data_IF_544824305346
#
_entry.id   IF_544824305346
#
_cell.length_a   1.000
_cell.length_b   1.000
_cell.length_c   1.000
_cell.angle_alpha   90.00
_cell.angle_beta   90.00
_cell.angle_gamma   90.00
#
_symmetry.space_group_name_H-M   'P 1'
#
loop_
_entity.id
_entity.type
_entity.pdbx_description
1 polymer ?
#
# COMPACT_ATOMS: atom_id res chain seq x y z
N UNK A 1 -5.20 6.45 12.49
CA UNK A 1 -5.27 5.71 13.60
C UNK A 1 -5.18 6.26 14.65
N UNK A 2 -5.97 7.17 15.37
CA UNK A 2 -5.57 8.13 16.50
C UNK A 2 -5.59 7.09 18.25
N UNK A 3 -4.58 7.71 18.41
CA UNK A 3 -3.86 7.32 19.70
C UNK A 3 -2.80 6.07 19.47
N UNK A 4 -2.23 5.67 18.64
CA UNK A 4 -1.30 5.04 18.11
C UNK A 4 0.07 5.91 17.72
N UNK A 5 1.46 5.29 18.28
CA UNK A 5 2.58 5.55 18.04
C UNK A 5 2.66 5.91 16.77
N UNK A 6 3.70 6.60 16.34
CA UNK A 6 4.32 6.06 14.30
C UNK A 6 4.99 4.68 14.40
N UNK A 7 5.67 4.03 15.19
CA UNK A 7 6.79 3.39 15.52
C UNK A 7 6.04 2.04 15.70
N UNK A 8 5.02 2.02 16.18
CA UNK A 8 4.03 0.66 16.33
C UNK A 8 3.21 0.57 15.46
N UNK A 9 2.79 1.57 13.73
CA UNK A 9 2.38 1.26 12.54
C UNK A 9 3.42 0.30 11.87
N UNK A 10 2.70 -0.78 11.95
CA UNK A 10 3.02 -1.36 10.49
C UNK A 10 2.53 -1.42 9.26
N UNK A 11 3.25 -1.15 8.26
CA UNK A 11 2.54 -1.83 7.11
C UNK A 11 3.36 -2.42 5.70
N UNK A 12 2.40 -3.77 5.32
CA UNK A 12 2.91 -4.11 4.21
C UNK A 12 2.18 -3.99 2.88
N UNK A 13 3.03 -4.06 1.74
CA UNK A 13 2.45 -3.35 0.57
C UNK A 13 2.16 -4.49 -0.26
N UNK A 14 1.12 -5.23 -0.63
CA UNK A 14 1.84 -6.14 -1.88
C UNK A 14 1.44 -5.37 -3.32
N UNK A 15 0.99 -6.16 -4.40
CA UNK A 15 0.67 -5.24 -5.75
C UNK A 15 -0.86 -5.36 -6.02
N UNK A 16 -1.72 -5.83 -4.61
CA UNK A 16 -2.99 -5.54 -4.66
C UNK A 16 -3.86 -5.13 -3.82
N UNK A 17 -2.77 -5.48 -2.39
CA UNK A 17 -3.51 -4.97 -1.20
C UNK A 17 -2.69 -4.27 -0.08
N UNK A 18 -2.98 -3.66 0.53
CA UNK A 18 -2.06 -2.81 1.47
C UNK A 18 -2.88 -3.31 3.31
N UNK A 19 -1.92 -4.02 3.78
CA UNK A 19 -2.35 -4.19 5.21
C UNK A 19 -1.47 -3.28 6.34
N UNK A 20 -2.75 -3.17 7.38
CA UNK A 20 -2.28 -1.86 8.15
C UNK A 20 -2.19 -2.26 9.62
N UNK A 21 -1.37 -2.40 10.58
CA UNK A 21 -1.51 -3.17 11.51
C UNK A 21 -0.64 -2.81 12.49
N UNK A 22 -1.22 -3.14 13.99
CA UNK A 22 -0.57 -2.13 14.90
C UNK A 22 -0.80 -3.54 15.82
N UNK A 23 0.10 -3.90 16.99
CA UNK A 23 0.09 -4.75 18.34
C UNK A 23 0.82 -4.07 19.42
N UNK A 24 0.09 -3.05 19.53
CA UNK A 24 0.46 -2.96 21.08
C UNK A 24 -0.43 -3.55 22.40
N UNK A 25 0.12 -3.25 23.60
CA UNK A 25 -0.89 -3.98 24.64
C UNK A 25 -2.44 -2.49 24.62
N UNK A 26 -2.19 -1.71 24.67
CA UNK A 26 -3.30 -1.03 24.89
C UNK A 26 -4.08 -0.45 23.18
N UNK A 27 -3.39 -1.28 22.40
CA UNK A 27 -4.19 -1.44 20.97
C UNK A 27 -3.90 -2.46 20.11
N UNK A 28 -5.00 -3.14 19.82
CA UNK A 28 -4.68 -3.99 18.36
C UNK A 28 -5.17 -3.68 17.40
N UNK A 29 -4.73 -3.53 16.07
CA UNK A 29 -5.50 -3.23 15.10
C UNK A 29 -4.95 -4.05 13.72
N UNK A 30 -5.82 -4.77 12.64
CA UNK A 30 -5.60 -5.33 12.05
C UNK A 30 -6.27 -4.60 10.59
N UNK A 31 -6.03 -4.16 9.29
CA UNK A 31 -6.80 -4.14 7.86
C UNK A 31 -6.06 -4.26 7.14
N UNK A 32 -6.65 -5.32 5.94
CA UNK A 32 -6.23 -5.45 4.64
C UNK A 32 -7.29 -4.01 4.19
N UNK A 33 -6.69 -3.93 3.13
CA UNK A 33 -7.12 -3.40 2.13
C UNK A 33 -6.98 -3.54 0.62
N UNK A 34 -8.50 -4.18 -0.15
CA UNK A 34 -7.78 -4.65 -1.39
C UNK A 34 -7.59 -3.16 -2.44
N UNK A 35 -6.38 -2.91 -3.17
CA UNK A 35 -6.21 -1.82 -4.14
C UNK A 35 -7.01 -2.17 -5.33
N UNK A 36 -7.48 -0.78 -5.73
CA UNK A 36 -8.66 -0.87 -6.82
C UNK A 36 -7.38 -1.03 -8.49
N UNK A 37 -6.39 -1.10 -8.29
CA UNK A 37 -5.16 -1.48 -9.29
C UNK A 37 -4.10 -2.14 -8.93
N UNK A 38 -3.37 -2.63 -9.61
CA UNK A 38 -1.94 -3.16 -9.37
C UNK A 38 -0.83 -1.71 -9.05
N UNK A 39 -0.21 -2.08 -7.99
CA UNK A 39 0.77 -0.88 -7.98
C UNK A 39 2.13 -1.77 -7.36
N UNK A 40 3.25 -0.44 -8.05
CA UNK A 40 4.56 -0.74 -7.35
C UNK A 40 4.91 -0.74 -5.64
N UNK A 41 5.05 -1.76 -4.97
CA UNK A 41 5.06 -1.69 -4.06
C UNK A 41 6.58 -1.05 -3.34
N UNK A 42 7.67 -1.19 -4.27
CA UNK A 42 8.71 -0.29 -4.08
C UNK A 42 8.66 1.12 -3.76
N UNK A 43 7.58 1.82 -4.65
CA UNK A 43 7.24 3.24 -4.81
C UNK A 43 6.80 3.50 -3.94
N UNK A 44 6.33 3.10 -2.44
CA UNK A 44 5.92 3.38 -1.34
C UNK A 44 5.97 4.33 -0.97
N UNK A 45 5.28 5.78 -0.37
CA UNK A 45 5.64 6.42 0.49
C UNK A 45 4.33 6.56 1.59
N UNK A 46 4.65 6.71 3.18
CA UNK A 46 3.77 6.98 4.58
C UNK A 46 4.24 8.14 4.79
N UNK A 47 3.20 8.77 5.32
CA UNK A 47 3.31 9.91 6.44
C UNK A 47 2.24 9.82 7.33
N UNK A 48 2.61 9.92 8.18
CA UNK A 48 1.56 10.24 10.16
C UNK A 48 1.86 11.44 10.50
N UNK A 49 0.52 12.16 10.81
CA UNK A 49 0.26 13.06 11.26
C UNK A 49 -1.28 13.43 11.79
N UNK A 50 -0.39 14.05 13.16
CA UNK A 50 -1.94 14.02 13.97
C UNK A 50 -3.05 13.38 13.90
N UNK A 51 -2.56 11.86 14.71
CA UNK A 51 -3.56 10.78 13.93
C UNK A 51 -3.78 10.04 12.57
N UNK A 52 -3.70 10.95 11.51
CA UNK A 52 -3.89 10.44 10.28
C UNK A 52 -2.75 9.93 9.72
N UNK A 53 -3.06 8.63 8.96
CA UNK A 53 -1.87 7.81 8.29
C UNK A 53 -2.14 8.19 6.31
N UNK A 54 -1.38 8.78 6.11
CA UNK A 54 -1.47 8.75 4.85
C UNK A 54 -0.05 8.01 4.07
N UNK A 55 -0.43 7.02 3.03
CA UNK A 55 -0.19 6.42 1.72
C UNK A 55 -0.14 6.79 0.52
N UNK A 56 1.18 6.91 0.19
CA UNK A 56 1.11 7.15 -1.41
C UNK A 56 1.68 5.84 -2.02
N UNK A 57 0.95 5.63 -3.34
CA UNK A 57 1.35 4.50 -4.12
C UNK A 57 1.48 4.67 -5.73
N UNK A 58 2.49 4.35 -6.30
CA UNK A 58 2.32 4.33 -7.74
C UNK A 58 2.01 3.18 -8.51
N UNK A 59 0.67 3.32 -9.84
CA UNK A 59 0.28 2.64 -10.17
C UNK A 59 0.90 1.93 -10.88
N UNK A 60 1.21 0.27 -11.39
CA UNK A 60 2.12 0.10 -11.98
C UNK A 60 1.42 -0.09 -13.37
N UNK A 61 2.24 0.67 -14.35
CA UNK A 61 2.33 0.57 -15.94
C UNK A 61 1.69 -0.15 -16.75
N UNK A 62 0.66 -0.86 -16.73
CA UNK A 62 0.11 -1.86 -17.38
C UNK A 62 0.60 -1.65 -18.62
N UNK A 63 2.01 -2.78 -19.40
CA UNK A 63 2.17 -2.59 -20.68
C UNK A 63 1.29 -2.83 -21.58
N UNK A 64 0.59 -2.50 -23.15
CA UNK A 64 -0.10 -3.30 -23.42
C UNK A 64 0.63 -4.49 -23.74
N UNK A 65 -0.51 -5.38 -23.82
CA UNK A 65 -0.19 -7.21 -24.11
C UNK A 65 -0.08 -7.25 -25.48
N UNK A 66 0.22 -6.47 -26.11
CA UNK A 66 -0.20 -6.69 -27.63
C UNK A 66 1.46 -6.22 -27.93
N UNK A 67 1.99 -7.39 -29.11
CA UNK A 67 3.00 -6.98 -29.57
C UNK A 67 2.85 -7.07 -31.66
N UNK A 68 3.02 -5.70 -32.20
CA UNK A 68 2.55 -5.76 -33.80
C UNK A 68 3.39 -7.05 -34.59
N UNK A 69 3.20 -7.61 -34.56
CA UNK A 69 3.72 -9.13 -35.30
C UNK A 69 3.81 -8.29 -36.76
N UNK A 70 4.87 -8.29 -37.16
CA UNK A 70 5.23 -8.26 -39.34
C UNK A 70 5.50 -9.21 -39.52
N UNK A 71 4.38 -9.58 -40.74
CA UNK A 71 4.04 -10.48 -41.79
C UNK A 71 5.30 -10.40 -43.03
N UNK A 72 5.85 -11.15 -43.16
CA UNK A 72 6.87 -10.92 -44.67
C UNK A 72 6.05 -12.39 -45.51
#
# INVERSE_FOLDING_TARGET
VPGVEKEDINLECAEKSLIISVDTQTRKYYKEVELPAEVDPQSAKASYKNGVLEVTLTKKKVKPKGQKIKIE
#
